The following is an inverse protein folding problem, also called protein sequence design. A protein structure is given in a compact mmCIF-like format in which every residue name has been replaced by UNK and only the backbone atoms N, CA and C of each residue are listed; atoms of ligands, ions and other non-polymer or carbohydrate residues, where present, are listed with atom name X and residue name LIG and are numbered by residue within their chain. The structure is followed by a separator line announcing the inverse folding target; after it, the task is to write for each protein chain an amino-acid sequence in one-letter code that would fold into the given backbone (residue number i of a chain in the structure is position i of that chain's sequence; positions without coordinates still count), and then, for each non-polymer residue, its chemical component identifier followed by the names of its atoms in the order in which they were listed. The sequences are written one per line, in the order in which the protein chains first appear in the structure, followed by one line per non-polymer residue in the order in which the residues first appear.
data_IF_513840323225
#
_entry.id   IF_513840323225
#
_cell.length_a   1.000
_cell.length_b   1.000
_cell.length_c   1.000
_cell.angle_alpha   90.00
_cell.angle_beta   90.00
_cell.angle_gamma   90.00
#
_symmetry.space_group_name_H-M   'P 1'
#
loop_
_entity.id
_entity.type
_entity.pdbx_description
1 polymer ?
#
# COMPACT_ATOMS: atom_id res chain seq x y z
N UNK A 1 -41.88 -2.77 60.35
CA UNK A 1 -43.28 -2.24 60.37
C UNK A 1 -43.71 -1.33 59.93
N UNK A 2 -44.97 -1.10 59.24
CA UNK A 2 -45.26 0.08 58.40
C UNK A 2 -44.67 1.25 58.03
N UNK A 3 -45.53 1.98 57.04
CA UNK A 3 -46.47 1.97 56.08
C UNK A 3 -46.40 2.99 55.04
N UNK A 4 -46.97 2.57 53.93
CA UNK A 4 -47.47 4.02 53.24
C UNK A 4 -46.92 5.09 52.61
N UNK A 5 -47.01 6.13 51.45
CA UNK A 5 -48.39 6.09 50.01
C UNK A 5 -47.52 6.84 49.19
N UNK A 6 -47.47 6.90 48.00
CA UNK A 6 -48.05 6.98 46.39
C UNK A 6 -48.59 8.88 46.40
N UNK A 7 -48.35 8.97 45.40
CA UNK A 7 -48.85 10.01 44.33
C UNK A 7 -47.93 10.71 43.17
N UNK A 8 -48.97 10.85 41.65
CA UNK A 8 -48.75 11.57 40.80
C UNK A 8 -48.47 13.07 40.93
N UNK A 9 -48.49 13.62 39.67
CA UNK A 9 -48.54 14.81 38.83
C UNK A 9 -49.82 15.18 38.51
N UNK A 10 -49.84 16.38 37.33
CA UNK A 10 -49.45 17.74 36.75
C UNK A 10 -49.90 18.69 37.04
N UNK A 11 -49.65 20.25 36.66
CA UNK A 11 -50.59 21.18 36.22
C UNK A 11 -49.94 22.10 35.92
N UNK A 12 -49.68 23.14 34.64
CA UNK A 12 -49.71 24.40 34.03
C UNK A 12 -49.95 25.85 34.64
N UNK A 13 -49.43 26.78 34.64
CA UNK A 13 -50.18 28.06 34.19
C UNK A 13 -49.10 29.57 34.19
N UNK A 14 -48.76 30.30 32.82
CA UNK A 14 -49.17 31.40 33.15
C UNK A 14 -48.27 32.14 33.99
N UNK A 15 -48.04 33.52 33.98
CA UNK A 15 -47.87 35.08 33.35
C UNK A 15 -47.12 35.82 33.98
N UNK A 16 -46.40 37.08 33.35
CA UNK A 16 -46.31 38.56 33.52
C UNK A 16 -44.73 38.86 33.45
N UNK A 17 -44.33 39.80 32.77
CA UNK A 17 -45.31 40.81 31.81
C UNK A 17 -44.16 41.86 31.61
N UNK A 18 -43.93 42.62 30.81
CA UNK A 18 -44.96 43.90 30.35
C UNK A 18 -44.23 44.55 29.15
N UNK A 19 -45.27 45.34 28.22
CA UNK A 19 -45.00 46.80 27.66
C UNK A 19 -44.78 47.26 26.18
N UNK A 20 -45.86 48.03 26.23
CA UNK A 20 -46.57 48.33 24.84
C UNK A 20 -46.04 48.76 23.82
N UNK A 21 -47.32 48.78 22.63
CA UNK A 21 -46.79 49.55 21.23
C UNK A 21 -47.49 50.81 20.89
N UNK A 22 -46.92 51.82 20.11
CA UNK A 22 -47.13 52.94 19.73
C UNK A 22 -47.45 52.23 18.04
N UNK A 23 -48.61 52.30 17.18
CA UNK A 23 -48.17 51.96 15.68
C UNK A 23 -48.15 53.79 14.97
N UNK A 24 -47.14 53.75 14.00
CA UNK A 24 -47.44 54.83 12.72
C UNK A 24 -46.58 54.35 11.61
N UNK A 25 -47.46 54.06 10.43
CA UNK A 25 -47.36 53.91 9.23
C UNK A 25 -45.82 54.79 8.62
N UNK A 26 -44.82 53.95 7.75
CA UNK A 26 -44.29 54.95 6.55
C UNK A 26 -43.83 54.23 5.81
N UNK A 27 -44.91 54.29 4.50
CA UNK A 27 -43.89 53.79 3.15
C UNK A 27 -42.77 53.28 2.73
N UNK A 28 -42.47 52.25 1.58
CA UNK A 28 -41.78 52.03 0.34
C UNK A 28 -40.09 52.22 0.88
N UNK A 29 -39.51 50.79 0.68
CA UNK A 29 -38.36 50.45 0.20
C UNK A 29 -38.21 48.78 -0.61
N UNK A 30 -38.17 49.16 -1.80
CA UNK A 30 -37.99 47.67 -3.00
C UNK A 30 -36.65 47.61 -2.38
N UNK A 31 -36.37 46.36 -2.02
CA UNK A 31 -35.18 45.43 -1.89
C UNK A 31 -34.44 45.32 -3.29
N UNK A 32 -32.87 45.75 -3.56
CA UNK A 32 -32.28 45.78 -4.67
C UNK A 32 -31.84 44.57 -5.25
N UNK A 33 -31.29 43.84 -6.33
CA UNK A 33 -30.92 42.62 -6.42
C UNK A 33 -29.78 41.79 -5.76
N UNK A 34 -30.65 40.94 -5.26
CA UNK A 34 -29.40 39.98 -4.64
C UNK A 34 -28.20 39.22 -5.34
N UNK A 35 -27.25 39.07 -4.75
CA UNK A 35 -26.37 38.76 -5.72
C UNK A 35 -26.55 37.60 -5.74
N UNK A 36 -25.98 37.19 -7.13
CA UNK A 36 -26.37 35.80 -7.53
C UNK A 36 -25.32 35.37 -6.92
N UNK A 37 -25.43 34.56 -6.46
CA UNK A 37 -24.72 33.21 -6.19
C UNK A 37 -24.11 32.48 -6.95
N UNK A 38 -22.93 32.32 -7.28
CA UNK A 38 -22.05 31.67 -8.38
C UNK A 38 -22.70 30.24 -8.40
N UNK A 39 -23.37 29.42 -9.16
CA UNK A 39 -23.85 28.58 -9.57
C UNK A 39 -22.65 27.23 -9.05
N UNK A 40 -22.48 26.45 -8.05
CA UNK A 40 -21.62 25.45 -8.54
C UNK A 40 -21.41 24.93 -9.72
N UNK A 41 -20.19 25.06 -9.61
CA UNK A 41 -19.94 24.66 -11.35
C UNK A 41 -19.96 23.04 -11.56
N UNK A 42 -20.83 22.92 -12.62
CA UNK A 42 -21.23 21.74 -13.03
C UNK A 42 -20.26 20.28 -12.79
N UNK A 43 -19.89 19.63 -11.68
CA UNK A 43 -19.26 18.47 -11.42
C UNK A 43 -19.17 17.25 -12.73
N UNK A 44 -20.64 17.43 -13.24
CA UNK A 44 -21.22 16.39 -14.38
C UNK A 44 -21.01 17.00 -15.16
N UNK A 45 -20.41 18.33 -15.73
CA UNK A 45 -20.45 18.78 -17.47
C UNK A 45 -18.42 18.32 -17.25
N UNK A 46 -18.32 18.70 -15.82
CA UNK A 46 -16.30 18.25 -16.00
C UNK A 46 -16.09 16.95 -16.30
N UNK A 47 -16.60 16.04 -15.72
CA UNK A 47 -16.70 14.48 -16.28
C UNK A 47 -16.92 14.01 -17.06
N UNK A 48 -18.12 15.08 -18.07
CA UNK A 48 -18.35 14.70 -19.87
C UNK A 48 -17.29 14.84 -20.41
N UNK A 49 -16.67 16.14 -20.03
CA UNK A 49 -15.77 16.78 -20.88
C UNK A 49 -14.22 15.92 -21.07
N UNK A 50 -13.99 15.55 -19.85
CA UNK A 50 -12.82 14.68 -19.75
C UNK A 50 -12.94 13.23 -20.31
N UNK A 51 -14.38 12.48 -20.21
CA UNK A 51 -14.62 11.07 -20.87
C UNK A 51 -14.07 11.34 -22.14
N UNK A 52 -15.13 12.87 -22.93
CA UNK A 52 -14.81 12.75 -24.50
C UNK A 52 -13.41 13.04 -24.95
N UNK A 53 -13.06 13.67 -24.14
CA UNK A 53 -11.24 14.06 -24.54
C UNK A 53 -10.53 12.56 -24.09
N UNK A 54 -10.98 12.31 -23.07
CA UNK A 54 -10.18 10.31 -23.33
C UNK A 54 -10.34 9.72 -24.20
N UNK A 55 -11.73 9.60 -24.86
CA UNK A 55 -12.51 8.78 -25.95
C UNK A 55 -11.77 9.26 -27.52
N UNK A 56 -11.36 10.70 -27.80
CA UNK A 56 -10.63 11.26 -28.39
C UNK A 56 -9.08 11.41 -28.96
N UNK A 57 -8.16 11.51 -27.74
CA UNK A 57 -7.04 11.57 -27.73
C UNK A 57 -6.81 10.22 -27.33
N UNK A 58 -6.87 9.34 -26.20
CA UNK A 58 -7.17 8.08 -26.07
C UNK A 58 -7.60 7.03 -26.78
N UNK A 59 -8.35 7.18 -27.51
CA UNK A 59 -9.15 6.02 -28.03
C UNK A 59 -9.18 5.16 -27.13
N UNK A 60 -9.95 5.12 -25.68
CA UNK A 60 -10.42 4.34 -24.86
C UNK A 60 -12.30 4.03 -25.42
N UNK A 61 -12.53 2.32 -25.43
CA UNK A 61 -13.57 1.96 -26.18
C UNK A 61 -14.65 2.39 -24.71
N UNK A 62 -15.90 2.21 -25.33
CA UNK A 62 -16.85 2.66 -24.61
C UNK A 62 -16.51 1.69 -22.90
N UNK A 63 -16.53 0.09 -23.07
CA UNK A 63 -16.35 -0.54 -21.95
C UNK A 63 -15.02 -0.11 -21.15
N UNK A 64 -14.17 0.42 -21.73
CA UNK A 64 -13.35 1.13 -20.60
C UNK A 64 -13.66 2.10 -20.21
N UNK A 65 -14.19 3.23 -20.81
CA UNK A 65 -14.96 4.36 -20.32
C UNK A 65 -15.90 4.32 -19.19
N UNK A 66 -16.50 2.71 -18.79
CA UNK A 66 -17.74 2.70 -17.97
C UNK A 66 -16.66 2.23 -16.51
N UNK A 67 -15.58 1.42 -16.88
CA UNK A 67 -14.73 1.39 -15.92
C UNK A 67 -14.31 2.65 -15.14
N UNK A 68 -13.92 3.57 -15.85
CA UNK A 68 -13.56 4.92 -15.54
C UNK A 68 -14.25 5.56 -14.62
N UNK A 69 -15.76 5.56 -15.23
CA UNK A 69 -16.91 6.10 -14.75
C UNK A 69 -17.37 5.71 -13.28
N UNK A 70 -17.46 4.81 -13.74
CA UNK A 70 -17.83 3.45 -12.64
C UNK A 70 -16.69 3.89 -11.16
N UNK A 71 -15.28 3.73 -10.99
CA UNK A 71 -14.36 4.04 -10.73
C UNK A 71 -14.51 5.39 -9.88
N UNK A 72 -14.74 6.41 -10.42
CA UNK A 72 -14.98 7.88 -9.73
C UNK A 72 -16.47 7.50 -9.25
N UNK A 73 -17.44 7.17 -9.70
CA UNK A 73 -18.96 7.33 -9.32
C UNK A 73 -18.51 6.59 -7.77
N UNK A 74 -18.11 5.42 -7.38
CA UNK A 74 -17.79 4.84 -5.98
C UNK A 74 -17.04 5.49 -5.19
N UNK A 75 -16.12 6.88 -5.51
CA UNK A 75 -15.41 7.18 -4.38
C UNK A 75 -15.69 9.18 -4.55
N UNK A 76 -16.91 9.46 -4.20
CA UNK A 76 -17.82 10.85 -4.43
C UNK A 76 -16.20 11.89 -3.95
N UNK A 77 -16.06 11.16 -2.64
CA UNK A 77 -14.74 11.97 -1.97
C UNK A 77 -13.50 12.29 -3.24
N UNK A 78 -13.10 11.87 -3.60
CA UNK A 78 -11.76 11.36 -4.90
C UNK A 78 -12.86 12.09 -5.72
N UNK A 79 -12.99 13.12 -6.26
CA UNK A 79 -13.63 13.71 -7.02
C UNK A 79 -12.69 13.86 -8.87
N UNK A 80 -13.31 13.57 -9.60
CA UNK A 80 -12.65 13.35 -10.77
C UNK A 80 -11.52 14.33 -11.39
N UNK A 81 -10.49 14.19 -11.35
CA UNK A 81 -9.60 15.32 -12.08
C UNK A 81 -10.18 16.17 -13.36
N UNK A 82 -9.56 17.64 -13.24
CA UNK A 82 -10.07 18.62 -14.45
C UNK A 82 -9.21 17.95 -15.51
N UNK A 83 -9.61 18.72 -16.34
CA UNK A 83 -9.50 18.18 -17.94
C UNK A 83 -8.06 18.98 -18.41
N UNK A 84 -6.74 19.88 -17.69
CA UNK A 84 -5.93 20.24 -17.65
C UNK A 84 -5.68 19.40 -17.43
N UNK A 85 -5.32 18.91 -15.62
CA UNK A 85 -4.62 17.62 -15.23
C UNK A 85 -4.47 16.84 -16.27
N UNK A 86 -5.75 16.27 -16.15
CA UNK A 86 -5.68 15.08 -17.34
C UNK A 86 -4.70 15.29 -18.50
N UNK A 87 -5.22 16.05 -19.39
CA UNK A 87 -4.27 16.29 -20.14
C UNK A 87 -2.32 15.97 -20.21
N UNK A 88 -2.20 16.82 -19.30
CA UNK A 88 -0.99 17.12 -18.13
C UNK A 88 -0.28 15.21 -18.18
N UNK A 89 -1.12 14.81 -17.86
CA UNK A 89 -0.34 13.72 -17.16
C UNK A 89 -0.67 12.35 -18.29
N UNK A 90 -1.57 12.68 -19.23
CA UNK A 90 -1.70 11.75 -20.49
C UNK A 90 -0.48 12.21 -21.53
N UNK A 91 -0.05 13.70 -21.94
CA UNK A 91 0.66 13.78 -22.33
C UNK A 91 2.67 13.50 -21.69
N UNK A 92 2.19 13.70 -20.18
CA UNK A 92 3.43 12.96 -19.78
C UNK A 92 3.71 11.49 -20.12
N UNK A 93 2.96 10.06 -20.39
CA UNK A 93 2.49 8.92 -20.34
C UNK A 93 3.23 9.06 -21.50
N UNK A 94 2.38 10.08 -22.76
CA UNK A 94 3.31 9.66 -24.31
C UNK A 94 4.92 10.35 -24.56
N UNK A 95 5.25 11.08 -23.38
CA UNK A 95 6.25 11.90 -23.77
C UNK A 95 7.32 10.90 -23.69
N UNK A 96 8.99 10.92 -24.41
CA UNK A 96 10.08 10.35 -24.28
C UNK A 96 10.41 9.80 -22.77
N UNK A 97 9.97 10.41 -22.01
CA UNK A 97 10.42 10.25 -20.39
C UNK A 97 10.05 8.47 -19.91
N UNK A 98 8.41 8.42 -20.58
CA UNK A 98 7.87 6.76 -20.33
C UNK A 98 7.81 6.51 -21.64
N UNK A 99 7.67 6.78 -22.70
CA UNK A 99 7.68 6.48 -24.12
C UNK A 99 6.35 5.02 -24.02
N UNK A 100 5.13 5.25 -23.33
CA UNK A 100 3.68 4.67 -23.54
C UNK A 100 3.31 4.70 -25.12
N UNK A 101 2.84 3.44 -25.82
CA UNK A 101 1.79 3.33 -26.71
C UNK A 101 0.70 3.95 -26.37
N UNK A 102 -0.28 4.36 -27.30
CA UNK A 102 -1.67 4.92 -27.28
C UNK A 102 -2.08 3.91 -26.62
N UNK A 103 -2.17 2.41 -27.29
CA UNK A 103 -2.73 1.35 -26.25
C UNK A 103 -2.25 0.75 -25.17
N UNK A 104 -1.58 1.07 -24.37
CA UNK A 104 -0.79 1.13 -23.47
C UNK A 104 -1.10 2.30 -22.78
N UNK A 105 -1.29 3.49 -22.75
CA UNK A 105 -2.11 4.40 -22.07
C UNK A 105 -3.77 3.97 -21.58
N UNK A 106 -3.82 3.51 -23.22
CA UNK A 106 -5.89 3.13 -22.64
C UNK A 106 -5.81 1.56 -21.49
N UNK A 107 -4.60 1.31 -21.64
CA UNK A 107 -4.66 0.01 -20.53
C UNK A 107 -4.26 0.43 -18.95
N UNK A 108 -3.57 1.34 -19.03
CA UNK A 108 -3.16 2.12 -17.57
C UNK A 108 -4.18 2.61 -17.03
N UNK A 109 -4.79 3.28 -18.14
CA UNK A 109 -6.41 4.45 -17.27
C UNK A 109 -7.61 3.26 -17.17
N UNK A 110 -7.47 2.31 -18.22
CA UNK A 110 -8.74 1.58 -17.95
C UNK A 110 -8.55 0.57 -16.69
N UNK A 111 -7.52 0.12 -16.23
CA UNK A 111 -6.56 -0.54 -15.43
C UNK A 111 -6.95 0.17 -14.15
N UNK A 112 -6.27 0.99 -13.91
CA UNK A 112 -5.98 2.00 -12.71
C UNK A 112 -6.71 3.51 -13.34
N UNK A 113 -7.59 4.15 -13.06
CA UNK A 113 -8.11 5.12 -13.16
C UNK A 113 -7.47 6.65 -12.48
N UNK A 114 -7.19 5.85 -11.11
CA UNK A 114 -6.57 6.77 -10.31
C UNK A 114 -5.35 7.12 -10.59
N UNK A 115 -4.71 6.97 -11.70
CA UNK A 115 -3.20 7.23 -12.30
C UNK A 115 -3.66 8.94 -13.11
N UNK A 116 -5.33 9.15 -13.48
CA UNK A 116 -5.39 10.55 -13.91
C UNK A 116 -4.90 11.38 -12.50
N UNK A 117 -5.32 10.94 -11.09
CA UNK A 117 -5.33 11.45 -10.28
C UNK A 117 -4.05 12.22 -9.06
N UNK A 118 -2.97 11.79 -10.44
CA UNK A 118 -2.03 12.32 -10.21
C UNK A 118 -1.24 12.96 -9.34
N UNK A 119 -0.83 13.67 -7.99
CA UNK A 119 -0.63 15.20 -7.39
C UNK A 119 -0.10 15.79 -8.05
N UNK A 120 1.10 15.40 -9.07
CA UNK A 120 1.88 16.26 -9.90
C UNK A 120 2.66 15.47 -11.01
N UNK A 121 2.94 15.93 -12.24
CA UNK A 121 3.81 15.42 -13.24
C UNK A 121 5.38 15.21 -12.33
N UNK A 122 5.77 15.79 -11.27
CA UNK A 122 7.25 15.72 -10.87
C UNK A 122 6.67 14.17 -9.90
N UNK A 123 5.95 13.94 -9.25
CA UNK A 123 5.38 12.75 -9.00
C UNK A 123 5.78 11.26 -9.47
N UNK A 124 5.21 11.73 -11.03
CA UNK A 124 5.47 10.62 -12.26
C UNK A 124 6.64 10.44 -11.98
N UNK A 125 7.58 11.64 -12.43
CA UNK A 125 9.00 11.86 -12.88
C UNK A 125 9.92 11.07 -11.73
N UNK A 126 9.54 11.24 -10.80
CA UNK A 126 10.33 10.58 -9.36
C UNK A 126 10.00 9.24 -9.58
N UNK A 127 8.76 8.68 -9.86
CA UNK A 127 8.58 7.24 -10.12
C UNK A 127 9.45 6.74 -11.41
N UNK A 128 9.44 6.94 -12.40
CA UNK A 128 10.52 7.07 -13.66
C UNK A 128 11.69 6.81 -13.22
N UNK A 129 12.21 8.11 -12.67
CA UNK A 129 13.54 8.23 -12.12
C UNK A 129 14.06 7.25 -11.23
N UNK A 130 13.22 6.89 -10.56
CA UNK A 130 13.22 5.26 -9.12
C UNK A 130 13.64 4.30 -10.23
N UNK A 131 12.62 3.87 -10.95
CA UNK A 131 12.85 2.63 -12.04
C UNK A 131 13.89 2.71 -12.72
N UNK A 132 13.75 3.65 -13.62
CA UNK A 132 15.63 3.80 -14.49
C UNK A 132 16.47 3.75 -13.55
N UNK A 133 17.03 4.50 -12.26
CA UNK A 133 18.30 4.76 -12.18
C UNK A 133 18.24 3.38 -10.56
N UNK A 134 17.45 3.32 -9.70
CA UNK A 134 17.45 2.38 -8.47
C UNK A 134 17.03 1.02 -9.21
N UNK A 135 15.71 0.54 -9.86
CA UNK A 135 15.76 -1.13 -10.43
C UNK A 135 15.91 -0.92 -11.15
N UNK A 136 16.62 -0.51 -12.14
CA UNK A 136 17.60 -0.43 -13.25
C UNK A 136 16.78 -1.01 -14.52
N UNK A 137 15.76 -0.34 -14.96
CA UNK A 137 14.83 -0.74 -15.79
C UNK A 137 15.32 0.17 -16.97
N UNK A 138 15.79 -0.34 -17.83
CA UNK A 138 15.71 0.36 -19.31
C UNK A 138 14.71 0.50 -19.85
N UNK A 139 15.12 2.14 -20.45
CA UNK A 139 14.18 2.96 -21.39
C UNK A 139 13.25 2.32 -22.26
N UNK A 140 13.69 0.49 -22.91
CA UNK A 140 13.34 -0.03 -23.63
C UNK A 140 11.91 -1.25 -22.95
N UNK A 141 12.38 -1.37 -21.94
CA UNK A 141 11.59 -1.90 -20.83
C UNK A 141 10.54 -1.26 -19.79
N UNK A 142 10.77 0.42 -19.98
CA UNK A 142 9.81 1.04 -19.23
C UNK A 142 8.32 0.99 -19.48
N UNK A 143 8.11 1.26 -20.45
CA UNK A 143 6.44 1.65 -21.09
C UNK A 143 5.79 -0.03 -20.45
N UNK A 144 6.26 -1.32 -20.98
CA UNK A 144 6.30 -2.43 -20.67
C UNK A 144 5.67 -2.57 -19.14
N UNK A 145 6.65 -2.64 -18.49
CA UNK A 145 6.81 -2.24 -16.53
C UNK A 145 5.70 -1.25 -16.08
N UNK A 146 5.19 -0.34 -17.11
CA UNK A 146 4.39 0.67 -16.22
C UNK A 146 2.89 -0.01 -16.45
N UNK A 147 2.72 -0.53 -18.00
CA UNK A 147 1.65 -1.30 -18.43
C UNK A 147 2.09 -2.90 -17.26
N UNK A 148 2.17 -3.17 -17.09
CA UNK A 148 2.53 -4.64 -16.37
C UNK A 148 1.92 -4.23 -15.10
N UNK A 149 1.58 -3.09 -14.53
CA UNK A 149 1.65 -3.02 -13.02
C UNK A 149 0.93 -1.20 -12.48
N UNK A 150 0.18 -0.64 -13.18
CA UNK A 150 -0.07 0.84 -13.42
C UNK A 150 -0.26 1.18 -12.05
N UNK A 151 -0.85 0.83 -10.48
CA UNK A 151 -0.71 0.65 -9.29
C UNK A 151 0.27 1.12 -8.98
N UNK A 152 1.49 1.17 -9.26
CA UNK A 152 2.83 1.66 -9.13
C UNK A 152 2.84 3.09 -9.02
N UNK A 153 2.08 3.50 -9.65
CA UNK A 153 2.06 5.44 -9.53
C UNK A 153 1.38 5.93 -8.15
N UNK A 154 0.39 5.16 -7.66
CA UNK A 154 0.05 5.38 -6.65
C UNK A 154 0.10 5.02 -5.26
N UNK A 155 1.81 3.98 -5.13
CA UNK A 155 2.31 4.05 -4.09
C UNK A 155 3.59 5.19 -4.23
N UNK A 156 4.02 5.08 -2.97
CA UNK A 156 5.30 5.68 -2.60
C UNK A 156 6.82 5.51 -2.76
N UNK A 157 7.54 6.36 -3.39
CA UNK A 157 8.76 5.72 -3.76
C UNK A 157 9.68 5.85 -2.68
N UNK A 158 9.42 6.26 -1.22
CA UNK A 158 10.04 6.16 -0.36
C UNK A 158 9.62 5.20 0.78
N UNK A 159 8.63 5.14 1.10
CA UNK A 159 7.63 4.29 2.16
C UNK A 159 6.95 2.61 1.20
N UNK A 160 7.13 2.59 0.16
CA UNK A 160 6.38 1.34 -0.27
C UNK A 160 7.19 0.76 -1.69
N UNK A 161 7.62 1.51 -2.68
CA UNK A 161 8.68 1.06 -3.79
C UNK A 161 10.02 0.45 -3.47
N UNK A 162 10.81 1.22 -3.24
CA UNK A 162 12.24 1.50 -2.24
C UNK A 162 12.58 0.54 -1.06
N UNK A 163 11.85 0.06 -0.66
CA UNK A 163 11.83 -0.85 0.17
C UNK A 163 11.47 -2.30 0.11
N UNK A 164 10.27 -2.37 -1.31
CA UNK A 164 10.18 -4.01 -2.09
C UNK A 164 11.31 -3.55 -2.75
N UNK A 165 11.96 -2.93 -3.15
CA UNK A 165 13.18 -3.25 -4.51
C UNK A 165 14.76 -3.51 -3.25
N UNK A 166 14.36 -3.33 -2.07
CA UNK A 166 15.72 -3.38 -1.36
C UNK A 166 15.39 -5.18 -0.72
N UNK A 167 14.40 -5.68 -0.42
CA UNK A 167 14.09 -6.80 0.12
C UNK A 167 14.38 -7.98 -1.00
N UNK A 168 13.74 -7.31 -2.35
CA UNK A 168 14.67 -8.31 -3.64
C UNK A 168 15.86 -8.74 -3.75
N UNK A 169 16.43 -7.31 -3.85
CA UNK A 169 18.24 -7.20 -4.68
C UNK A 169 19.25 -7.45 -3.05
N UNK A 170 18.57 -6.87 -1.81
CA UNK A 170 19.43 -7.16 -0.75
C UNK A 170 18.76 -7.96 -0.06
N UNK A 171 17.95 -8.94 0.42
CA UNK A 171 17.59 -9.85 1.46
C UNK A 171 17.30 -11.02 0.47
N UNK A 172 16.69 -11.02 -0.54
CA UNK A 172 16.90 -12.37 -1.36
C UNK A 172 17.82 -12.32 -2.44
N UNK A 173 18.91 -11.67 -2.20
CA UNK A 173 20.26 -11.25 -3.62
C UNK A 173 19.85 -12.10 -4.92
N UNK A 174 18.46 -10.94 -5.16
CA UNK A 174 18.23 -10.79 -6.50
C UNK A 174 18.99 -10.28 -7.23
N UNK A 175 19.63 -10.57 -8.68
CA UNK A 175 20.54 -9.84 -9.70
C UNK A 175 19.75 -8.42 -9.87
N UNK A 176 20.55 -7.75 -10.04
CA UNK A 176 19.93 -6.51 -10.05
C UNK A 176 19.04 -6.16 -12.18
N UNK A 177 19.88 -6.91 -12.31
CA UNK A 177 19.91 -7.30 -14.44
C UNK A 177 18.00 -8.02 -14.28
N UNK A 178 17.91 -8.49 -13.28
CA UNK A 178 16.96 -9.95 -13.33
C UNK A 178 15.29 -8.79 -12.87
N UNK A 179 15.66 -7.75 -12.38
CA UNK A 179 14.45 -6.99 -11.29
C UNK A 179 13.71 -6.50 -12.62
N UNK A 180 13.92 -6.16 -13.70
CA UNK A 180 12.95 -5.58 -14.94
C UNK A 180 12.04 -6.46 -15.49
N UNK A 181 12.64 -7.71 -15.41
CA UNK A 181 12.02 -9.10 -15.86
C UNK A 181 10.81 -9.73 -14.70
N UNK A 182 11.39 -9.63 -13.92
CA UNK A 182 10.44 -9.77 -12.65
C UNK A 182 8.86 -9.04 -12.55
N UNK A 183 9.51 -7.56 -12.51
CA UNK A 183 8.70 -6.42 -13.16
C UNK A 183 7.41 -6.26 -14.04
N UNK A 184 7.88 -6.99 -15.15
CA UNK A 184 6.99 -7.33 -16.25
C UNK A 184 5.89 -8.84 -16.23
N UNK A 185 6.75 -9.60 -15.20
CA UNK A 185 6.27 -11.21 -15.25
C UNK A 185 5.20 -11.56 -13.74
N UNK A 186 5.72 -11.01 -12.72
CA UNK A 186 5.66 -10.88 -11.10
C UNK A 186 5.24 -9.70 -10.76
N UNK A 187 4.68 -8.49 -11.08
CA UNK A 187 4.61 -7.06 -10.65
C UNK A 187 3.92 -6.39 -9.48
N UNK A 188 2.64 -7.85 -8.85
CA UNK A 188 1.79 -7.43 -8.34
C UNK A 188 2.98 -8.18 -7.08
N UNK A 189 3.61 -9.25 -7.16
CA UNK A 189 4.14 -10.24 -6.25
C UNK A 189 5.35 -9.07 -5.64
N UNK A 190 6.38 -8.02 -6.74
CA UNK A 190 7.59 -7.24 -6.16
C UNK A 190 7.13 -6.39 -5.28
N UNK A 191 5.83 -5.99 -5.90
CA UNK A 191 5.56 -4.54 -4.74
C UNK A 191 4.42 -5.09 -3.86
N UNK A 192 4.87 -6.18 -3.38
CA UNK A 192 3.96 -6.52 -1.91
C UNK A 192 5.14 -5.67 -1.36
N UNK A 193 4.47 -5.72 0.53
CA UNK A 193 4.76 -5.25 1.70
C UNK A 193 6.23 -6.22 2.11
N UNK A 194 7.06 -5.48 2.20
CA UNK A 194 8.34 -6.47 2.74
C UNK A 194 8.40 -7.15 3.73
N UNK A 195 7.11 -6.66 4.98
CA UNK A 195 6.55 -7.06 6.17
C UNK A 195 6.20 -8.56 6.18
N UNK A 196 5.05 -8.62 4.86
CA UNK A 196 4.34 -9.86 4.68
C UNK A 196 5.22 -10.78 3.99
N UNK A 197 6.33 -10.21 3.09
CA UNK A 197 7.04 -11.39 1.97
C UNK A 197 8.41 -11.90 3.31
N UNK A 198 9.24 -10.77 4.28
CA UNK A 198 10.24 -11.33 5.23
C UNK A 198 9.84 -12.66 5.54
N UNK A 199 8.77 -13.14 6.38
CA UNK A 199 8.47 -14.08 7.12
C UNK A 199 8.40 -15.22 5.73
N UNK A 200 8.15 -15.06 5.16
CA UNK A 200 8.26 -16.29 3.92
C UNK A 200 9.68 -16.44 3.12
N UNK A 201 10.51 -15.66 3.33
CA UNK A 201 11.20 -15.76 2.87
C UNK A 201 12.58 -16.18 3.41
N UNK A 202 12.47 -16.12 5.18
CA UNK A 202 13.20 -16.48 6.06
C UNK A 202 12.83 -17.84 6.35
N UNK A 203 11.48 -18.23 6.38
CA UNK A 203 11.40 -19.41 6.29
C UNK A 203 11.94 -20.66 5.21
N UNK A 204 11.75 -20.26 3.95
CA UNK A 204 12.18 -20.59 2.56
C UNK A 204 13.73 -20.80 3.01
N UNK A 205 14.30 -20.19 2.97
CA UNK A 205 15.97 -19.88 3.15
C UNK A 205 16.60 -20.40 4.64
N UNK A 206 15.88 -20.19 5.59
CA UNK A 206 16.72 -20.94 6.70
C UNK A 206 15.80 -22.65 6.96
N UNK A 207 14.75 -22.95 6.52
CA UNK A 207 14.31 -23.98 7.01
C UNK A 207 14.10 -24.62 5.70
N UNK A 208 13.69 -24.22 4.61
CA UNK A 208 13.50 -25.36 3.73
C UNK A 208 15.18 -25.22 2.96
N UNK A 209 15.49 -24.25 2.74
CA UNK A 209 17.26 -24.48 2.16
C UNK A 209 17.23 -23.81 0.66
N UNK A 210 16.25 -22.75 0.63
CA UNK A 210 15.65 -22.67 -1.31
C UNK A 210 16.71 -21.46 -1.50
N UNK A 211 16.70 -21.21 -2.48
CA UNK A 211 17.66 -20.11 -3.10
C UNK A 211 16.49 -19.47 -3.83
N UNK A 212 16.79 -17.82 -4.25
CA UNK A 212 15.48 -16.90 -4.84
C UNK A 212 15.26 -17.74 -6.34
N UNK A 213 15.76 -18.25 -6.79
CA UNK A 213 15.83 -18.59 -8.06
C UNK A 213 14.93 -20.24 -7.59
N UNK A 214 14.72 -20.75 -6.71
CA UNK A 214 13.61 -21.92 -6.54
C UNK A 214 12.43 -20.98 -6.55
N UNK A 215 12.52 -20.16 -5.26
CA UNK A 215 11.02 -19.17 -5.46
C UNK A 215 10.61 -18.51 -6.29
N UNK A 216 11.66 -18.24 -7.60
CA UNK A 216 10.93 -17.59 -9.19
C UNK A 216 10.25 -18.79 -9.55
N UNK A 217 10.86 -19.68 -9.60
CA UNK A 217 10.40 -21.02 -10.81
C UNK A 217 9.16 -21.28 -10.61
N UNK A 218 8.56 -20.99 -9.50
CA UNK A 218 7.33 -21.45 -8.94
C UNK A 218 6.30 -20.78 -10.20
N UNK A 219 5.59 -21.76 -10.86
CA UNK A 219 4.18 -20.80 -11.55
C UNK A 219 3.15 -20.18 -11.00
N UNK A 220 3.03 -20.53 -9.41
CA UNK A 220 2.16 -19.46 -8.56
C UNK A 220 3.33 -18.29 -8.02
N UNK A 221 2.63 -17.19 -7.86
CA UNK A 221 3.85 -16.71 -6.85
C UNK A 221 3.96 -16.95 -5.39
N UNK A 222 5.22 -17.10 -4.68
CA UNK A 222 5.15 -17.79 -3.61
C UNK A 222 4.83 -16.91 -2.31
N UNK A 223 5.40 -15.54 -2.73
CA UNK A 223 4.23 -14.96 -1.57
C UNK A 223 3.11 -14.18 -1.70
N UNK A 224 2.50 -14.98 -2.52
CA UNK A 224 0.87 -15.30 -2.03
C UNK A 224 0.13 -16.05 -1.37
N UNK A 225 1.19 -17.63 -0.86
CA UNK A 225 0.90 -18.18 -0.45
C UNK A 225 0.67 -18.00 0.95
N UNK A 226 -0.15 -18.63 1.73
CA UNK A 226 0.19 -18.71 2.94
C UNK A 226 1.43 -19.29 3.62
N UNK A 227 2.02 -18.58 4.75
CA UNK A 227 2.96 -19.14 5.50
C UNK A 227 2.31 -20.36 6.01
N UNK A 228 1.61 -19.86 6.99
CA UNK A 228 0.66 -21.08 8.05
C UNK A 228 -0.16 -21.54 7.79
N UNK A 229 -1.18 -21.70 6.74
CA UNK A 229 -1.86 -23.17 6.01
C UNK A 229 -1.25 -23.52 5.09
N UNK A 230 0.09 -23.63 4.25
CA UNK A 230 -0.07 -23.84 3.14
C UNK A 230 1.91 -24.05 3.25
N UNK A 231 2.62 -22.91 2.95
CA UNK A 231 4.16 -23.43 2.83
C UNK A 231 4.71 -24.05 3.86
N UNK A 232 4.57 -23.92 5.18
CA UNK A 232 5.28 -24.62 6.57
C UNK A 232 4.28 -26.13 6.88
N UNK A 233 2.95 -26.20 6.68
CA UNK A 233 2.23 -27.41 6.94
C UNK A 233 2.42 -28.70 5.94
N UNK A 234 2.79 -28.32 4.45
CA UNK A 234 3.06 -28.90 3.49
C UNK A 234 4.33 -29.41 3.48
N UNK A 235 5.65 -28.67 4.32
CA UNK A 235 6.88 -28.64 4.12
C UNK A 235 6.70 -29.74 5.25
N UNK A 236 6.73 -29.29 6.14
CA UNK A 236 6.83 -30.36 7.44
C UNK A 236 6.18 -32.06 7.50
N UNK A 237 4.68 -31.92 6.59
CA UNK A 237 3.86 -33.61 6.84
C UNK A 237 5.23 -33.86 6.02
N UNK A 238 5.54 -33.28 4.68
CA UNK A 238 6.44 -34.00 3.84
C UNK A 238 7.55 -34.95 4.61
N UNK A 239 8.08 -33.94 5.21
CA UNK A 239 9.36 -34.56 6.00
C UNK A 239 9.56 -35.08 6.95
N UNK A 240 7.71 -35.03 8.24
CA UNK A 240 7.55 -36.03 8.49
C UNK A 240 6.90 -37.57 7.99
N UNK A 241 6.31 -37.62 6.77
CA UNK A 241 6.70 -38.88 5.77
C UNK A 241 7.79 -39.30 5.17
N UNK A 242 8.56 -38.52 5.83
CA UNK A 242 10.53 -38.84 4.83
C UNK A 242 10.50 -38.59 3.72
N UNK A 243 9.74 -37.56 3.30
CA UNK A 243 9.88 -37.17 1.43
C UNK A 243 10.29 -36.13 2.13
N UNK A 244 11.81 -35.66 1.36
CA UNK A 244 12.37 -34.68 1.36
C UNK A 244 13.01 -34.37 0.04
N UNK A 245 13.87 -33.01 -0.42
CA UNK A 245 14.35 -33.19 -1.84
C UNK A 245 13.26 -32.49 -3.26
N UNK A 246 12.13 -32.22 -2.89
CA UNK A 246 11.29 -32.41 -3.75
C UNK A 246 11.25 -30.76 -4.52
N UNK A 247 11.01 -30.71 -6.32
CA UNK A 247 11.02 -29.36 -6.28
C UNK A 247 9.68 -28.53 -6.19
N UNK A 248 9.73 -27.27 -5.87
CA UNK A 248 8.81 -26.61 -4.99
C UNK A 248 7.58 -26.56 -5.70
N UNK A 249 7.32 -26.48 -6.79
CA UNK A 249 6.73 -26.64 -7.35
C UNK A 249 5.32 -28.08 -7.72
N UNK A 250 6.24 -29.06 -6.87
CA UNK A 250 5.27 -30.51 -6.71
C UNK A 250 4.88 -30.50 -5.60
N UNK A 251 5.60 -29.61 -4.48
CA UNK A 251 5.06 -29.50 -2.91
C UNK A 251 4.17 -28.48 -2.74
N UNK A 252 4.16 -27.31 -3.43
CA UNK A 252 3.21 -26.17 -3.37
C UNK A 252 2.12 -25.88 -3.92
N UNK A 253 2.37 -26.55 -5.76
CA UNK A 253 1.78 -26.40 -6.93
C UNK A 253 0.46 -27.13 -6.78
N UNK A 254 -0.05 -27.86 -6.17
CA UNK A 254 -1.28 -28.76 -6.38
C UNK A 254 -1.96 -28.57 -5.43
N UNK A 255 -3.62 -28.54 -5.24
CA UNK A 255 -4.78 -29.31 -4.25
C UNK A 255 -4.17 -29.83 -3.42
N UNK A 256 -4.49 -29.70 -1.81
CA UNK A 256 -4.51 -30.72 -0.52
C UNK A 256 -4.70 -32.16 -1.04
N UNK A 257 -5.51 -32.29 -1.82
CA UNK A 257 -6.02 -34.15 -2.07
C UNK A 257 -4.81 -34.19 -3.45
N UNK A 258 -4.17 -33.73 -3.90
CA UNK A 258 -3.31 -34.00 -5.04
C UNK A 258 -1.83 -34.08 -4.76
N UNK A 259 -1.56 -32.82 -3.47
CA UNK A 259 -0.55 -33.28 -2.62
C UNK A 259 -0.17 -34.80 -1.71
N UNK A 260 -1.62 -35.06 -1.25
CA UNK A 260 -1.37 -35.80 -0.26
C UNK A 260 -1.67 -37.53 -0.75
N UNK A 261 -2.16 -37.66 -2.40
CA UNK A 261 -2.44 -38.73 -3.27
C UNK A 261 -0.86 -38.69 -4.06
N UNK A 262 -0.48 -37.56 -4.72
CA UNK A 262 0.37 -37.53 -5.76
C UNK A 262 1.96 -37.60 -5.08
N UNK A 263 2.12 -36.83 -3.34
CA UNK A 263 3.63 -36.63 -3.00
C UNK A 263 3.66 -37.40 -1.78
N UNK A 264 2.74 -37.74 -1.04
CA UNK A 264 3.35 -37.60 0.33
C UNK A 264 2.44 -39.50 0.67
N UNK A 265 1.44 -39.69 -0.47
CA UNK A 265 1.12 -41.12 -0.47
C UNK A 265 0.32 -41.65 0.69
N UNK A 266 -1.09 -40.59 0.76
CA UNK A 266 -1.83 -40.45 2.06
C UNK A 266 -3.03 -39.89 1.54
N UNK A 267 -4.17 -40.30 2.30
CA UNK A 267 -5.23 -40.33 2.35
C UNK A 267 -5.10 -38.43 2.61
N UNK A 268 -6.09 -37.77 2.32
CA UNK A 268 -6.54 -36.70 2.69
C UNK A 268 -6.85 -36.27 3.72
N UNK A 269 -7.62 -36.84 4.31
CA UNK A 269 -8.18 -37.22 6.01
C UNK A 269 -7.09 -37.38 6.97
N UNK A 270 -6.34 -37.83 6.59
CA UNK A 270 -4.50 -38.18 7.19
C UNK A 270 -3.83 -36.29 7.24
N UNK A 271 -4.02 -35.71 6.48
CA UNK A 271 -2.94 -34.81 6.22
C UNK A 271 -4.41 -33.46 7.07
N UNK A 272 -5.77 -33.61 6.81
CA UNK A 272 -6.47 -32.70 7.62
C UNK A 272 -6.58 -33.00 9.29
N UNK A 273 -6.76 -34.24 9.47
CA UNK A 273 -6.28 -34.67 10.77
C UNK A 273 -5.42 -33.95 11.88
N UNK A 274 -3.81 -34.55 10.87
CA UNK A 274 -2.51 -33.66 11.86
C UNK A 274 -2.61 -32.27 11.31
N UNK A 275 -3.34 -31.48 10.70
CA UNK A 275 -3.45 -30.44 10.39
C UNK A 275 -4.25 -29.78 11.58
N UNK A 276 -4.98 -30.28 12.43
CA UNK A 276 -6.32 -29.80 13.42
C UNK A 276 -5.16 -30.16 14.81
N UNK A 277 -4.85 -31.18 14.84
CA UNK A 277 -4.93 -32.47 15.93
C UNK A 277 -3.43 -32.01 16.42
N UNK A 278 -2.26 -32.06 15.59
CA UNK A 278 -0.76 -32.12 16.09
C UNK A 278 -0.33 -30.60 15.52
N UNK A 279 -0.39 -30.21 14.22
CA UNK A 279 0.27 -29.09 13.58
C UNK A 279 -0.35 -27.68 14.06
N UNK A 280 -0.91 -27.56 14.94
CA UNK A 280 -1.49 -26.53 16.08
C UNK A 280 -0.54 -26.63 16.88
N UNK A 281 -0.22 -27.41 17.57
CA UNK A 281 0.58 -27.54 18.94
C UNK A 281 1.89 -28.47 18.67
N UNK A 282 2.37 -28.25 17.36
CA UNK A 282 3.79 -28.93 16.95
C UNK A 282 4.90 -27.75 17.66
N UNK A 283 6.37 -28.05 17.73
CA UNK A 283 7.29 -27.00 17.58
C UNK A 283 7.58 -26.26 16.66
N UNK A 284 7.30 -27.07 15.30
CA UNK A 284 7.17 -26.37 14.47
C UNK A 284 6.83 -25.66 13.72
N UNK A 285 5.20 -25.54 13.82
CA UNK A 285 4.35 -24.53 13.80
C UNK A 285 4.53 -23.20 15.00
N UNK A 286 5.38 -23.73 16.17
CA UNK A 286 6.05 -22.30 16.84
C UNK A 286 6.66 -21.86 15.97
N UNK A 287 7.72 -22.61 15.42
CA UNK A 287 8.81 -21.84 14.16
C UNK A 287 8.48 -21.06 13.67
N UNK A 288 7.26 -21.00 13.26
CA UNK A 288 6.55 -19.89 12.13
C UNK A 288 6.03 -18.88 13.11
N UNK A 289 6.17 -18.88 14.28
CA UNK A 289 5.92 -17.80 15.47
C UNK A 289 7.21 -16.93 15.49
N UNK A 290 7.80 -17.44 15.59
CA UNK A 290 9.49 -16.16 15.82
C UNK A 290 9.73 -15.75 14.37
N UNK A 291 9.32 -16.22 13.20
CA UNK A 291 8.85 -15.63 11.93
C UNK A 291 8.16 -14.52 11.84
N UNK A 292 7.39 -14.38 12.87
CA UNK A 292 6.28 -13.62 12.83
C UNK A 292 6.71 -12.61 13.84
N UNK A 293 7.28 -11.22 14.07
CA UNK A 293 6.94 -10.41 14.98
C UNK A 293 5.73 -10.41 16.08
N UNK A 294 5.79 -10.96 17.17
CA UNK A 294 4.75 -10.82 17.85
C UNK A 294 4.22 -9.56 18.22
N UNK A 295 2.86 -9.54 17.52
CA UNK A 295 2.02 -8.02 17.37
C UNK A 295 2.73 -7.74 19.06
N UNK A 296 2.92 -6.16 19.67
CA UNK A 296 3.44 -5.94 20.47
C UNK A 296 2.25 -5.89 21.30
N UNK A 297 2.07 -6.83 22.16
CA UNK A 297 0.46 -6.76 23.23
C UNK A 297 0.17 -5.16 23.23
N UNK A 298 -0.58 -5.21 22.06
CA UNK A 298 -1.40 -3.69 22.57
C UNK A 298 -1.89 -3.25 24.34
N UNK A 299 -1.18 -2.52 24.70
CA UNK A 299 -1.08 -2.35 25.95
C UNK A 299 -2.55 -2.35 26.56
N UNK A 300 -2.89 -2.98 27.34
CA UNK A 300 -4.02 -3.53 28.18
C UNK A 300 -3.61 -1.95 28.64
N UNK A 301 -5.05 -0.89 28.55
CA UNK A 301 -5.05 0.08 28.52
C UNK A 301 -5.74 -0.39 30.41
N UNK A 302 -5.11 -1.10 31.19
CA UNK A 302 -5.71 -0.73 32.66
C UNK A 302 -6.43 0.41 32.99
N UNK A 303 -7.45 -0.07 33.33
CA UNK A 303 -8.95 1.26 33.89
C UNK A 303 -7.62 1.55 35.26
N UNK A 304 -7.49 2.83 35.08
CA UNK A 304 -6.67 3.90 36.16
C UNK A 304 -7.45 5.08 36.11
N UNK A 305 -8.46 4.83 36.74
CA UNK A 305 -8.94 6.59 37.13
C UNK A 305 -8.15 7.63 36.85
N UNK A 306 -9.25 7.92 36.01
CA UNK A 306 -8.61 9.43 35.64
C UNK A 306 -9.99 10.82 36.13
N UNK A 307 -9.78 11.07 37.54
CA UNK A 307 -9.85 11.87 37.96
C UNK A 307 -10.00 13.38 37.21
N UNK A 308 -10.90 13.85 36.33
CA UNK A 308 -10.64 15.26 35.78
C UNK A 308 -10.48 16.19 36.67
N UNK A 309 -9.36 17.03 35.96
CA UNK A 309 -8.89 18.09 36.68
C UNK A 309 -9.96 19.36 36.14
N UNK A 310 -10.38 20.15 37.24
CA UNK A 310 -11.32 21.39 36.92
C UNK A 310 -10.99 22.04 36.11
N UNK A 311 -11.44 22.65 35.35
CA UNK A 311 -11.55 23.94 34.15
C UNK A 311 -11.60 25.58 35.02
N UNK A 312 -9.82 25.39 35.55
CA UNK A 312 -9.68 26.90 36.03
C UNK A 312 -9.56 27.79 34.82
N UNK A 313 -10.51 29.13 35.07
CA UNK A 313 -10.29 30.28 34.10
C UNK A 313 -9.08 30.97 34.92
N UNK A 314 -8.70 31.27 33.73
CA UNK A 314 -7.65 32.68 33.39
C UNK A 314 -7.69 33.37 32.29
N UNK A 315 -8.56 34.49 31.55
CA UNK A 315 -7.86 35.91 31.93
C UNK A 315 -7.29 36.42 30.77
N UNK A 316 -7.59 37.52 30.11
CA UNK A 316 -6.25 37.63 29.40
C UNK A 316 -5.06 38.43 29.15
N UNK A 317 -4.11 38.39 28.22
CA UNK A 317 -3.34 39.30 28.62
C UNK A 317 -1.45 39.49 27.74
N UNK A 318 -1.71 39.95 26.79
CA UNK A 318 -0.25 40.43 26.65
C UNK A 318 0.72 39.88 25.63
N UNK A 319 0.59 40.51 24.26
CA UNK A 319 1.74 40.69 23.14
C UNK A 319 3.13 40.77 24.02
N UNK A 320 3.83 40.27 23.36
CA UNK A 320 5.38 40.63 23.23
C UNK A 320 6.14 40.22 22.41
N UNK A 321 6.78 40.49 21.07
CA UNK A 321 7.69 39.79 20.45
C UNK A 321 9.49 39.77 20.72
N UNK A 322 9.95 38.76 20.80
CA UNK A 322 11.43 39.11 21.06
C UNK A 322 11.84 38.17 20.18
N UNK A 323 12.83 38.58 18.81
CA UNK A 323 14.30 38.45 18.34
C UNK A 323 15.22 37.71 19.07
N UNK A 324 15.46 36.42 18.59
CA UNK A 324 17.16 36.29 18.97
C UNK A 324 17.81 35.66 18.13
N UNK A 325 18.71 36.42 17.43
CA UNK A 325 19.63 36.43 17.02
C UNK A 325 21.04 34.84 17.73
N UNK A 326 21.49 34.20 16.99
CA UNK A 326 22.81 33.99 16.97
C UNK A 326 23.25 32.82 17.71
N UNK A 327 24.42 31.97 16.95
CA UNK A 327 25.51 31.65 16.73
C UNK A 327 25.51 29.85 17.31
N UNK A 328 26.23 29.25 17.20
CA UNK A 328 27.42 28.66 15.93
C UNK A 328 27.92 26.94 16.39
N UNK A 329 28.70 26.42 15.20
CA UNK A 329 29.45 25.17 15.73
C UNK A 329 28.71 23.78 16.59
N UNK A 330 29.10 23.14 16.29
CA UNK A 330 29.77 21.96 15.19
C UNK A 330 29.92 20.26 15.21
N UNK A 331 30.01 19.90 14.58
CA UNK A 331 29.97 18.59 15.15
C UNK A 331 29.82 17.90 13.47
N UNK A 332 30.79 17.52 12.29
CA UNK A 332 30.74 16.48 11.54
C UNK A 332 31.50 15.79 11.94
N UNK A 333 30.55 13.85 11.74
CA UNK A 333 31.20 13.18 11.77
C UNK A 333 31.26 12.11 10.48
N UNK A 334 31.78 11.66 10.00
CA UNK A 334 31.89 11.21 8.51
C UNK A 334 31.49 9.76 8.64
N UNK A 335 31.24 8.93 7.35
CA UNK A 335 31.13 7.94 7.20
C UNK A 335 32.66 7.36 6.78
N UNK A 336 32.99 6.65 7.46
CA UNK A 336 34.41 5.60 7.08
C UNK A 336 34.15 4.35 6.25
N UNK A 337 34.56 4.42 4.98
CA UNK A 337 34.23 2.99 4.00
C UNK A 337 35.41 2.37 3.70
N UNK A 338 35.01 1.04 4.63
CA UNK A 338 35.91 -0.11 4.77
C UNK A 338 36.45 -0.45 3.27
N UNK A 339 37.75 -0.16 3.04
CA UNK A 339 37.90 -1.25 1.38
C UNK A 339 38.96 -2.16 2.19
N UNK A 340 38.17 -3.69 1.78
CA UNK A 340 38.87 -4.70 2.27
C UNK A 340 39.77 -4.90 0.89
N UNK A 341 41.60 -5.06 1.10
CA UNK A 341 42.40 -5.53 0.14
C UNK A 341 42.38 -7.32 0.24
N UNK A 342 42.20 -7.51 -1.08
CA UNK A 342 42.39 -8.36 -1.83
C UNK A 342 43.86 -8.93 -2.12
N UNK A 343 44.88 -9.46 -1.87
CA UNK A 343 46.23 -9.54 -2.25
C UNK A 343 45.75 -10.93 -2.89
N UNK A 344 45.99 -11.22 -4.47
CA UNK A 344 46.72 -11.98 -5.17
C UNK A 344 47.67 -12.62 -5.06
N UNK A 345 48.19 -13.70 -4.67
CA UNK A 345 49.19 -14.83 -4.95
C UNK A 345 49.39 -14.81 -6.35
N UNK A 346 50.60 -14.73 -7.11
CA UNK A 346 50.99 -15.21 -8.50
C UNK A 346 52.44 -16.41 -7.92
N UNK A 347 51.44 -17.56 -8.17
CA UNK A 347 52.09 -18.56 -8.06
C UNK A 347 53.81 -18.82 -9.11
N UNK A 348 54.32 -17.90 -9.45
CA UNK A 348 55.53 -18.20 -10.43
C UNK A 348 55.92 -19.58 -10.56
N UNK A 349 56.10 -20.16 -11.57
CA UNK A 349 56.94 -21.43 -11.92
C UNK A 349 57.58 -20.95 -13.19
N UNK A 350 58.54 -20.92 -13.10
CA UNK A 350 59.86 -21.45 -14.39
C UNK A 350 61.37 -21.65 -13.32
N UNK A 351 61.57 -22.45 -13.93
CA UNK A 351 63.60 -22.91 -13.73
C UNK A 351 64.06 -24.19 -13.11
N UNK A 352 64.08 -25.60 -13.52
CA UNK A 352 65.21 -25.66 -14.65
C UNK A 352 66.61 -25.53 -13.87
N UNK A 353 66.79 -27.03 -13.82
CA UNK A 353 68.63 -27.37 -13.57
C UNK A 353 68.16 -29.18 -13.87
#
# INVERSE_FOLDING_TARGET
GSDGQVLDEPGSLFADGDWQAPGEGLEGFEPGPAAVAGEPADATRGSVDVELYLNETAKLSTGQLVKVRRFWKTRPEEMMPSLEKVSQVLEFFQSNEMNLTKEEVRSVIADCPSSLDVFSVETLREKVRFLREEARVGSQDLAAVLAAYPQVFDRSVATTLRPALEFWIGAMGVPPEQIASLLKTMPAQVWCKPDTMRPKWKFAEEVMGLKYKDVLDLETPFFRLSLDKMIAPRHFFARRRNVTGLPLKTLLGTSDKKFCAEVVKCDKSEYEKWLHEEWVHSEEARTIAWVKPRSSPRAESGDEDKEKPRRSQRQRGGSQRRDFRGRRQGGNRGFEARKGQWSGEEGGHQGGR
#
